data_IF_196588481525
#
_entry.id   IF_196588481525
#
_cell.length_a   1.000
_cell.length_b   1.000
_cell.length_c   1.000
_cell.angle_alpha   90.00
_cell.angle_beta   90.00
_cell.angle_gamma   90.00
#
_symmetry.space_group_name_H-M   'P 1'
#
loop_
_entity.id
_entity.type
_entity.pdbx_description
1 polymer ?
#
# COMPACT_ATOMS: atom_id res chain seq x y z
N UNK A 1 6.71 27.38 3.65
CA UNK A 1 5.75 26.97 4.60
C UNK A 1 5.95 26.61 5.89
N UNK A 2 5.37 27.06 7.05
CA UNK A 2 5.85 26.72 8.14
C UNK A 2 5.04 24.99 8.07
N UNK A 3 6.11 24.21 9.35
CA UNK A 3 5.77 22.82 10.00
C UNK A 3 4.68 22.56 10.26
N UNK A 4 3.80 23.35 10.78
CA UNK A 4 2.28 23.19 11.32
C UNK A 4 1.61 23.68 10.29
N UNK A 5 1.57 24.45 9.13
CA UNK A 5 1.12 24.68 8.07
C UNK A 5 1.28 22.91 6.94
N UNK A 6 2.43 22.55 6.80
CA UNK A 6 2.52 21.24 6.28
C UNK A 6 1.77 19.69 6.38
N UNK A 7 1.96 20.23 8.34
CA UNK A 7 1.70 19.16 8.69
C UNK A 7 -0.01 19.06 8.47
N UNK A 8 -0.69 19.72 8.61
CA UNK A 8 -2.48 20.78 8.70
C UNK A 8 -2.32 19.78 7.36
N UNK A 9 -1.60 20.44 6.03
CA UNK A 9 -1.63 20.21 4.76
C UNK A 9 -2.09 18.83 4.30
N UNK A 10 -0.89 17.99 4.74
CA UNK A 10 -1.04 16.41 5.01
C UNK A 10 -2.27 15.87 5.54
N UNK A 11 -2.99 16.22 6.99
CA UNK A 11 -4.09 15.90 7.47
C UNK A 11 -5.08 16.38 5.94
N UNK A 12 -5.18 16.91 5.78
CA UNK A 12 -6.31 17.62 4.88
C UNK A 12 -6.20 16.94 3.76
N UNK A 13 -5.18 16.76 2.97
CA UNK A 13 -5.32 16.13 1.70
C UNK A 13 -5.39 14.83 1.52
N UNK A 14 -5.40 13.91 3.03
CA UNK A 14 -5.70 12.34 3.18
C UNK A 14 -7.19 12.34 3.49
N UNK A 15 -7.88 13.83 3.66
CA UNK A 15 -9.19 13.29 4.13
C UNK A 15 -10.16 12.34 2.96
N UNK A 16 -9.88 12.30 1.46
CA UNK A 16 -10.37 11.41 0.85
C UNK A 16 -10.12 9.93 0.43
N UNK A 17 -9.02 9.76 1.19
CA UNK A 17 -8.54 8.48 1.45
C UNK A 17 -8.95 7.94 2.64
N UNK A 18 -9.24 8.77 3.71
CA UNK A 18 -9.51 8.31 5.30
C UNK A 18 -11.10 7.93 4.78
N UNK A 19 -12.00 8.56 3.63
CA UNK A 19 -13.72 8.02 3.53
C UNK A 19 -13.08 6.56 3.18
N UNK A 20 -12.50 6.28 2.17
CA UNK A 20 -12.33 5.05 1.79
C UNK A 20 -11.51 3.62 2.47
N UNK A 21 -10.49 4.26 3.35
CA UNK A 21 -10.16 3.49 4.48
C UNK A 21 -10.50 2.93 5.71
N UNK A 22 -11.90 3.96 6.48
CA UNK A 22 -12.35 3.59 7.45
C UNK A 22 -13.33 2.74 7.49
N UNK A 23 -13.95 2.57 6.12
CA UNK A 23 -14.72 1.09 5.78
C UNK A 23 -13.76 -0.29 5.79
N UNK A 24 -12.37 -0.15 5.33
CA UNK A 24 -11.33 -1.22 5.45
C UNK A 24 -10.97 -1.80 7.00
N UNK A 25 -11.10 -0.86 7.57
CA UNK A 25 -10.66 -1.17 8.90
C UNK A 25 -11.53 -1.74 9.42
N UNK A 26 -12.78 -1.28 9.74
CA UNK A 26 -13.99 -1.67 10.17
C UNK A 26 -14.20 -3.90 9.61
N UNK A 27 -14.19 -3.42 8.27
CA UNK A 27 -13.94 -4.81 7.50
C UNK A 27 -13.15 -5.47 8.45
N UNK A 28 -11.58 -5.62 8.21
CA UNK A 28 -10.66 -5.87 8.79
C UNK A 28 -10.84 -6.52 10.30
N UNK A 29 -11.37 -5.38 11.01
CA UNK A 29 -11.78 -5.49 12.69
C UNK A 29 -12.56 -6.67 12.96
N UNK A 30 -13.85 -6.63 12.07
CA UNK A 30 -14.94 -7.28 11.82
C UNK A 30 -14.39 -8.96 11.60
N UNK A 31 -13.86 -8.99 10.85
CA UNK A 31 -12.83 -10.46 10.31
C UNK A 31 -12.08 -10.69 11.04
N UNK A 32 -11.43 -10.15 11.71
CA UNK A 32 -10.15 -10.69 12.69
C UNK A 32 -10.80 -11.37 13.90
N UNK A 33 -12.13 -10.59 14.41
CA UNK A 33 -12.79 -11.39 15.65
C UNK A 33 -13.25 -11.87 15.12
N UNK A 34 -13.52 -12.44 14.09
CA UNK A 34 -14.66 -14.33 13.31
C UNK A 34 -14.07 -14.87 13.49
N UNK A 35 -12.49 -14.83 13.13
CA UNK A 35 -11.58 -15.10 12.41
C UNK A 35 -10.90 -16.09 13.97
N UNK A 36 -11.36 -15.48 14.99
CA UNK A 36 -10.73 -15.90 16.59
C UNK A 36 -9.54 -15.27 17.40
N UNK A 37 -9.43 -14.07 16.76
CA UNK A 37 -8.16 -13.35 17.28
C UNK A 37 -9.43 -12.52 18.63
N UNK A 38 -8.22 -12.30 19.51
CA UNK A 38 -9.09 -11.72 20.56
C UNK A 38 -8.60 -9.79 20.31
N UNK A 39 -9.85 -9.09 20.84
CA UNK A 39 -9.19 -7.60 20.81
C UNK A 39 -8.55 -7.18 20.55
N UNK A 40 -7.24 -7.69 21.95
CA UNK A 40 -5.98 -7.40 21.58
C UNK A 40 -4.68 -7.69 20.57
N UNK A 41 -4.87 -9.10 20.11
CA UNK A 41 -4.43 -9.34 18.64
C UNK A 41 -4.95 -8.80 17.88
N UNK A 42 -6.21 -8.29 17.54
CA UNK A 42 -6.91 -7.37 16.45
C UNK A 42 -5.89 -6.27 16.47
N UNK A 43 -6.32 -5.10 17.34
CA UNK A 43 -6.03 -4.01 17.76
C UNK A 43 -4.36 -3.96 17.98
N UNK A 44 -3.87 -4.78 18.34
CA UNK A 44 -2.31 -5.02 18.31
C UNK A 44 -1.95 -4.80 16.70
N UNK A 45 -2.50 -5.58 15.85
CA UNK A 45 -2.18 -6.08 14.53
C UNK A 45 -2.10 -4.81 14.01
N UNK A 46 -3.42 -4.08 14.20
CA UNK A 46 -3.16 -3.10 13.58
C UNK A 46 -2.57 -1.64 13.40
N UNK A 47 -1.70 -2.10 15.34
CA UNK A 47 -0.70 -0.58 15.58
C UNK A 47 0.85 -1.21 15.08
N UNK A 48 0.72 -2.66 15.08
CA UNK A 48 2.00 -2.90 15.54
C UNK A 48 2.73 -3.60 13.66
N UNK A 49 1.83 -4.24 13.33
CA UNK A 49 2.03 -4.41 11.57
C UNK A 49 1.62 -3.96 10.69
N UNK A 50 0.48 -3.00 10.97
CA UNK A 50 0.09 -1.77 9.80
C UNK A 50 -0.18 -2.03 8.84
N UNK A 51 0.14 -2.87 8.41
CA UNK A 51 -0.15 -3.05 7.13
C UNK A 51 -1.68 -3.94 6.11
N UNK A 52 -2.40 -3.31 5.95
CA UNK A 52 -3.75 -3.53 6.00
C UNK A 52 -3.92 -4.84 4.75
N UNK A 53 -3.38 -4.63 3.55
CA UNK A 53 -3.41 -6.13 2.65
C UNK A 53 -2.67 -7.19 3.26
N UNK A 54 -1.72 -7.43 4.11
CA UNK A 54 -1.08 -8.30 4.94
C UNK A 54 -1.89 -8.40 5.81
N UNK A 55 -2.56 -8.00 7.01
CA UNK A 55 -3.66 -8.50 7.37
C UNK A 55 -5.00 -9.25 7.30
N UNK A 56 -5.45 -8.70 5.50
CA UNK A 56 -6.44 -9.49 5.38
C UNK A 56 -5.93 -10.42 4.65
N UNK A 57 -4.09 -10.90 4.71
CA UNK A 57 -4.10 -11.95 4.06
C UNK A 57 -3.65 -12.87 5.26
N UNK A 58 -3.67 -12.57 6.55
CA UNK A 58 -3.21 -12.96 7.54
C UNK A 58 -4.58 -14.38 8.18
N UNK A 59 -5.78 -12.77 8.49
CA UNK A 59 -7.22 -13.39 8.23
C UNK A 59 -7.53 -15.06 7.62
N UNK A 60 -7.25 -14.35 6.54
CA UNK A 60 -7.54 -15.75 5.03
C UNK A 60 -6.79 -17.01 4.91
N UNK A 61 -5.37 -16.15 5.36
CA UNK A 61 -4.84 -18.12 5.64
C UNK A 61 -4.88 -19.08 6.68
N UNK A 62 -4.94 -17.53 7.89
CA UNK A 62 -5.23 -18.39 9.24
C UNK A 62 -6.82 -18.96 9.10
N UNK A 63 -7.74 -18.62 8.80
CA UNK A 63 -9.21 -19.08 8.47
C UNK A 63 -8.98 -20.45 7.25
N UNK A 64 -7.72 -20.55 6.88
CA UNK A 64 -7.61 -21.84 5.63
C UNK A 64 -6.70 -22.86 6.24
N UNK A 65 -6.81 -23.06 7.32
CA UNK A 65 -5.59 -23.80 8.32
C UNK A 65 -4.27 -23.51 7.58
N UNK A 66 -3.56 -22.69 6.76
CA UNK A 66 -2.60 -22.77 6.53
C UNK A 66 -1.34 -22.79 7.60
N UNK A 67 -0.04 -23.26 7.44
CA UNK A 67 1.30 -22.92 8.10
C UNK A 67 1.57 -21.66 8.50
N UNK A 68 2.32 -21.49 9.83
CA UNK A 68 2.82 -20.20 10.08
C UNK A 68 3.70 -19.66 9.23
N UNK A 69 4.63 -20.71 8.79
CA UNK A 69 5.49 -20.21 7.99
C UNK A 69 4.71 -19.82 6.48
N UNK A 70 4.05 -20.60 5.76
CA UNK A 70 3.15 -19.94 4.62
C UNK A 70 2.85 -18.75 4.74
N UNK A 71 2.20 -18.26 6.10
CA UNK A 71 1.63 -16.99 6.23
C UNK A 71 2.67 -15.62 6.18
N UNK A 72 3.94 -16.12 6.77
CA UNK A 72 5.30 -15.60 7.05
C UNK A 72 5.30 -15.13 5.56
N UNK A 73 5.60 -15.96 4.62
CA UNK A 73 6.15 -16.02 3.46
C UNK A 73 5.40 -15.35 2.58
N UNK A 74 4.21 -15.39 2.68
CA UNK A 74 3.28 -14.44 1.85
C UNK A 74 3.24 -13.41 2.32
N UNK A 75 2.66 -12.87 3.46
CA UNK A 75 2.88 -11.55 3.69
C UNK A 75 4.43 -11.05 3.57
N UNK A 76 5.33 -11.34 3.85
CA UNK A 76 7.00 -10.54 3.34
C UNK A 76 6.88 -10.59 2.43
N UNK A 77 6.41 -11.55 1.29
CA UNK A 77 6.46 -10.84 0.17
C UNK A 77 5.43 -10.28 -0.95
N UNK A 78 4.53 -10.24 0.23
CA UNK A 78 3.67 -9.04 -0.67
C UNK A 78 4.15 -7.65 0.01
N UNK A 79 4.76 -7.53 1.08
CA UNK A 79 5.94 -6.44 1.69
C UNK A 79 6.13 -5.95 1.08
N UNK A 80 7.40 -6.66 0.37
CA UNK A 80 8.32 -6.41 -0.43
C UNK A 80 7.96 -5.05 -1.69
N UNK A 81 6.80 -4.79 -2.09
CA UNK A 81 6.39 -3.68 -2.69
C UNK A 81 6.81 -2.61 -1.68
N UNK A 82 6.75 -2.55 -0.25
CA UNK A 82 7.38 -1.30 0.42
C UNK A 82 8.45 -0.97 0.40
N UNK A 83 9.53 -1.69 -0.19
CA UNK A 83 10.79 -1.60 -0.54
C UNK A 83 11.19 -0.36 -1.72
N UNK A 84 10.22 -1.18 -2.81
CA UNK A 84 10.18 -0.29 -4.19
C UNK A 84 9.31 1.40 -3.69
N UNK A 85 8.50 1.24 -2.87
CA UNK A 85 7.97 2.39 -2.41
C UNK A 85 9.19 3.13 -1.64
N UNK A 86 9.74 2.92 -0.60
CA UNK A 86 10.69 3.57 0.05
C UNK A 86 12.16 4.22 -0.86
N UNK A 87 12.48 3.23 -1.66
CA UNK A 87 13.37 3.23 -2.63
C UNK A 87 12.93 4.50 -3.52
N UNK A 88 11.25 4.80 -4.12
CA UNK A 88 10.79 6.02 -4.47
C UNK A 88 11.05 6.86 -4.06
N UNK A 89 10.99 6.96 -2.92
CA UNK A 89 10.75 7.97 -1.51
C UNK A 89 11.94 8.64 -1.05
N UNK A 90 13.05 7.65 -1.33
CA UNK A 90 14.44 7.72 -0.93
C UNK A 90 15.47 9.06 -0.82
N UNK A 91 14.92 9.56 -2.28
CA UNK A 91 15.82 10.72 -2.88
C UNK A 91 15.33 11.96 -2.24
N UNK A 92 13.64 11.99 -1.97
CA UNK A 92 13.16 13.13 -0.49
C UNK A 92 13.83 13.10 0.74
N UNK A 93 14.05 11.79 1.36
CA UNK A 93 14.34 11.82 2.49
C UNK A 93 15.79 11.85 3.21
N UNK A 94 16.44 11.10 1.68
CA UNK A 94 18.16 11.46 2.08
C UNK A 94 19.08 12.62 3.17
N UNK A 95 18.04 13.74 3.22
CA UNK A 95 18.66 14.70 3.80
C UNK A 95 18.39 14.36 5.28
N UNK A 96 17.67 13.81 6.33
CA UNK A 96 16.83 13.80 7.15
C UNK A 96 18.07 12.61 8.20
N UNK A 97 17.87 12.69 9.38
CA UNK A 97 18.57 12.28 10.80
C UNK A 97 17.82 10.84 10.62
N UNK A 98 18.63 9.98 10.95
CA UNK A 98 18.20 8.14 10.62
C UNK A 98 16.61 8.41 11.45
N UNK A 99 16.45 9.01 13.14
CA UNK A 99 15.12 8.96 13.38
C UNK A 99 14.26 9.27 12.52
N UNK A 100 14.09 10.25 11.95
CA UNK A 100 13.12 10.47 11.03
C UNK A 100 12.32 9.81 9.57
N UNK A 101 13.65 9.17 9.47
CA UNK A 101 13.82 8.00 8.41
C UNK A 101 12.83 6.79 8.90
N UNK A 102 13.32 6.49 9.83
CA UNK A 102 12.76 5.42 10.72
C UNK A 102 10.90 5.64 10.84
N UNK A 103 10.98 6.44 11.70
CA UNK A 103 9.48 7.07 12.11
C UNK A 103 8.88 7.12 10.55
N UNK A 104 9.21 7.50 9.72
CA UNK A 104 8.28 7.76 8.41
C UNK A 104 8.42 6.11 7.61
N UNK A 105 9.80 5.27 7.74
CA UNK A 105 9.43 4.21 6.98
C UNK A 105 8.44 3.21 8.18
N UNK A 106 8.79 3.41 8.93
CA UNK A 106 7.48 2.51 10.05
C UNK A 106 5.72 2.84 9.05
N UNK A 107 5.24 3.79 9.29
CA UNK A 107 3.93 4.99 8.52
C UNK A 107 4.34 4.63 7.24
N UNK A 108 5.02 4.08 6.82
CA UNK A 108 5.03 3.67 4.86
C UNK A 108 4.20 2.69 4.46
N UNK A 109 2.62 3.14 3.49
CA UNK A 109 1.94 2.43 3.54
C UNK A 109 1.26 2.53 2.03
N UNK A 110 0.80 1.64 1.41
CA UNK A 110 0.21 2.18 0.27
C UNK A 110 -0.50 3.40 -0.28
N UNK A 111 -1.35 3.83 0.88
CA UNK A 111 -2.39 4.72 0.98
C UNK A 111 -1.01 6.15 1.44
N UNK A 112 -0.31 5.72 2.31
CA UNK A 112 0.53 7.34 2.49
C UNK A 112 1.40 7.01 1.61
N UNK A 113 2.43 6.02 0.66
CA UNK A 113 3.07 6.08 -0.30
C UNK A 113 2.21 6.96 -1.46
N UNK A 114 0.67 6.78 -1.62
CA UNK A 114 0.12 7.38 -2.79
C UNK A 114 -0.13 9.08 -2.52
N UNK A 115 -0.03 9.12 -1.53
CA UNK A 115 -0.59 10.90 -1.35
C UNK A 115 0.63 11.28 -1.07
N UNK A 116 1.77 11.00 -0.22
CA UNK A 116 3.32 11.78 -0.56
C UNK A 116 3.63 11.74 -1.97
N UNK A 117 3.71 10.74 -2.72
CA UNK A 117 3.92 10.79 -3.58
C UNK A 117 3.61 11.45 -4.53
N UNK A 118 2.52 11.54 -4.58
CA UNK A 118 1.22 12.96 -5.44
C UNK A 118 1.93 13.98 -5.35
N UNK A 119 2.05 14.46 -3.79
CA UNK A 119 2.22 15.61 -3.51
C UNK A 119 3.93 16.43 -3.80
N UNK A 120 4.80 15.25 -4.12
CA UNK A 120 6.49 15.46 -4.10
C UNK A 120 6.15 15.61 -5.88
N UNK A 121 5.84 15.06 -6.82
CA UNK A 121 5.49 15.36 -7.78
C UNK A 121 5.07 16.60 -8.37
N UNK A 122 3.76 17.00 -8.08
CA UNK A 122 3.57 18.33 -7.69
C UNK A 122 3.87 19.50 -7.47
N UNK A 123 4.72 19.88 -6.43
CA UNK A 123 5.54 20.64 -5.74
C UNK A 123 6.88 20.38 -5.83
N UNK A 124 7.73 19.55 -5.72
CA UNK A 124 8.87 19.12 -5.93
C UNK A 124 9.36 19.00 -4.99
N UNK A 125 10.97 18.72 -4.55
CA UNK A 125 11.70 18.65 -3.10
C UNK A 125 11.05 20.36 -2.54
N UNK A 126 10.78 19.71 -1.48
CA UNK A 126 10.04 21.18 -0.79
C UNK A 126 11.13 20.96 0.90
N UNK A 127 11.60 22.09 1.02
CA UNK A 127 12.62 21.99 3.25
C UNK A 127 10.76 21.43 3.72
N UNK A 128 11.61 21.00 4.84
CA UNK A 128 10.23 20.26 5.80
C UNK A 128 9.09 19.65 5.21
N UNK A 129 9.22 18.78 4.03
CA UNK A 129 8.48 18.35 3.10
C UNK A 129 7.83 16.91 4.53
N UNK A 130 8.84 16.61 5.03
CA UNK A 130 8.92 15.33 5.80
C UNK A 130 7.54 15.51 7.10
N UNK A 131 7.65 16.93 7.41
CA UNK A 131 6.04 17.37 7.95
C UNK A 131 4.76 16.97 7.42
N UNK A 132 5.11 17.48 5.95
CA UNK A 132 3.43 16.56 5.46
C UNK A 132 2.99 15.21 5.38
N UNK A 133 4.42 14.08 4.93
CA UNK A 133 4.52 12.70 5.83
C UNK A 133 3.55 12.65 6.73
N UNK A 134 3.99 13.20 8.25
CA UNK A 134 3.70 12.95 9.18
C UNK A 134 2.62 13.33 9.73
N UNK A 135 1.75 14.42 8.39
CA UNK A 135 0.46 14.73 8.55
C UNK A 135 -0.17 13.45 7.69
N UNK A 136 0.05 12.84 7.00
CA UNK A 136 -1.06 12.13 5.98
C UNK A 136 -0.40 10.63 6.80
N UNK A 137 0.56 9.99 7.44
CA UNK A 137 0.89 9.55 8.04
C UNK A 137 -0.02 9.31 9.28
N UNK A 138 -0.35 10.23 10.70
CA UNK A 138 -0.78 10.28 11.40
C UNK A 138 -2.40 10.64 11.17
N UNK A 139 -2.57 10.81 10.13
CA UNK A 139 -4.25 10.74 10.13
C UNK A 139 -4.72 9.27 9.69
N UNK A 140 -3.99 8.73 8.26
CA UNK A 140 -4.52 7.34 7.90
C UNK A 140 -3.92 6.75 9.67
N UNK A 141 -3.12 6.57 10.13
CA UNK A 141 -3.08 5.40 11.48
C UNK A 141 -4.10 5.37 12.02
N UNK A 142 -4.21 6.82 12.26
CA UNK A 142 -5.68 6.84 13.47
C UNK A 142 -7.05 6.23 13.09
N UNK A 143 -7.19 7.04 11.85
CA UNK A 143 -8.65 6.43 11.07
C UNK A 143 -8.50 4.60 11.38
N UNK A 144 -7.48 3.96 10.70
CA UNK A 144 -7.05 2.68 10.88
C UNK A 144 -7.20 1.97 11.94
N UNK A 145 -6.59 2.54 12.99
CA UNK A 145 -6.93 1.62 14.12
C UNK A 145 -8.20 1.93 14.74
N UNK A 146 -8.58 3.56 14.56
CA UNK A 146 -10.18 3.63 14.98
C UNK A 146 -11.02 2.64 14.54
N UNK A 147 -11.36 2.55 12.98
CA UNK A 147 -12.14 1.91 12.60
C UNK A 147 -11.72 0.41 12.65
N UNK A 148 -10.58 -0.15 12.90
CA UNK A 148 -9.86 -1.77 13.30
C UNK A 148 -10.96 -1.36 14.36
N UNK A 149 -10.78 -0.77 15.81
CA UNK A 149 -11.32 -1.11 16.88
C UNK A 149 -12.63 -1.29 16.92
N UNK A 150 -13.64 0.02 16.12
CA UNK A 150 -14.99 -0.43 16.01
C UNK A 150 -15.21 -1.30 15.24
N UNK A 151 -14.54 -2.06 14.68
CA UNK A 151 -14.56 -3.35 13.47
C UNK A 151 -14.82 -4.11 14.51
N UNK A 152 -13.73 -4.58 15.29
CA UNK A 152 -13.67 -5.96 16.39
C UNK A 152 -14.80 -5.55 17.25
N UNK A 153 -15.18 -4.11 17.89
CA UNK A 153 -15.95 -4.15 18.80
C UNK A 153 -17.46 -4.23 18.70
N UNK A 154 -17.97 -3.98 17.60
CA UNK A 154 -19.32 -3.99 16.97
C UNK A 154 -19.65 -4.65 15.79
N UNK A 155 -18.75 -5.55 15.23
CA UNK A 155 -18.37 -6.86 14.44
C UNK A 155 -19.27 -7.60 14.48
N UNK A 156 -19.69 -8.06 15.54
CA UNK A 156 -20.08 -9.09 16.33
C UNK A 156 -21.73 -8.95 16.86
N UNK A 157 -22.04 -7.81 16.93
CA UNK A 157 -22.98 -7.32 17.15
C UNK A 157 -24.16 -6.72 15.88
N UNK A 158 -23.77 -7.03 14.76
CA UNK A 158 -24.38 -6.74 13.40
C UNK A 158 -23.87 -8.64 12.85
N UNK A 159 -24.69 -8.97 12.59
CA UNK A 159 -25.14 -10.19 12.06
C UNK A 159 -24.86 -10.26 10.25
N UNK A 160 -24.16 -10.90 9.69
CA UNK A 160 -23.57 -10.61 8.25
C UNK A 160 -22.90 -9.57 8.05
N UNK A 161 -22.13 -8.86 8.41
CA UNK A 161 -21.54 -7.82 8.38
C UNK A 161 -20.45 -8.04 7.17
N UNK A 162 -20.21 -8.80 6.81
CA UNK A 162 -19.07 -9.57 5.83
C UNK A 162 -19.30 -9.37 4.72
N UNK A 163 -21.23 -10.27 4.71
CA UNK A 163 -21.66 -10.17 3.09
C UNK A 163 -22.18 -8.90 3.09
N UNK A 164 -22.40 -7.21 3.61
CA UNK A 164 -22.53 -5.99 2.89
C UNK A 164 -22.11 -5.39 1.61
N UNK A 165 -21.78 -6.38 0.75
CA UNK A 165 -20.50 -5.72 -0.14
C UNK A 165 -19.21 -4.99 0.31
N UNK A 166 -18.81 -5.48 1.42
CA UNK A 166 -17.37 -5.76 1.77
C UNK A 166 -16.28 -5.88 0.94
N UNK A 167 -16.05 -7.13 0.50
CA UNK A 167 -15.34 -7.59 -0.87
C UNK A 167 -15.06 -6.80 -1.83
N UNK A 168 -16.95 -6.16 -2.46
CA UNK A 168 -16.69 -4.99 -3.19
C UNK A 168 -15.64 -4.03 -3.21
N UNK A 169 -16.56 -3.44 -1.62
CA UNK A 169 -15.83 -1.71 -1.89
C UNK A 169 -13.98 -2.32 -1.45
N UNK A 170 -13.49 -3.57 -1.00
CA UNK A 170 -11.92 -3.36 -1.38
C UNK A 170 -11.29 -3.31 -2.39
N UNK A 171 -12.31 -4.35 -3.30
CA UNK A 171 -12.10 -4.33 -4.70
C UNK A 171 -11.69 -2.96 -5.17
N UNK A 172 -13.00 -1.84 -5.29
CA UNK A 172 -13.53 -0.82 -5.92
C UNK A 172 -12.41 0.48 -5.13
N UNK A 173 -11.82 0.19 -4.20
CA UNK A 173 -10.52 0.95 -2.96
C UNK A 173 -9.42 0.22 -4.20
N UNK A 174 -8.63 -0.48 -4.08
CA UNK A 174 -7.60 -0.84 -4.74
C UNK A 174 -8.24 -0.77 -6.41
N UNK A 175 -8.91 -0.89 -7.30
CA UNK A 175 -9.05 -0.36 -8.57
C UNK A 175 -8.98 1.02 -8.36
N UNK A 176 -9.72 1.84 -7.44
CA UNK A 176 -9.64 3.29 -6.85
C UNK A 176 -7.93 4.05 -6.86
N UNK A 177 -7.29 3.12 -6.44
CA UNK A 177 -5.84 3.43 -5.98
C UNK A 177 -4.89 3.46 -7.13
N UNK A 178 -4.75 2.20 -7.48
CA UNK A 178 -4.47 1.94 -8.93
C UNK A 178 -4.37 1.86 -10.24
N UNK A 179 -5.59 2.58 -10.84
CA UNK A 179 -5.99 3.26 -11.99
C UNK A 179 -5.28 4.38 -12.05
N UNK A 180 -5.75 5.07 -11.56
CA UNK A 180 -4.75 6.63 -11.54
C UNK A 180 -3.34 6.44 -11.50
N UNK A 181 -2.64 5.68 -11.19
CA UNK A 181 -1.16 5.16 -11.14
C UNK A 181 -1.22 4.66 -12.34
N UNK A 182 -1.57 4.17 -13.20
CA UNK A 182 -1.41 3.22 -14.52
C UNK A 182 -1.42 5.23 -15.48
N UNK A 183 -0.45 5.46 -16.08
CA UNK A 183 0.03 6.38 -16.82
C UNK A 183 0.59 6.56 -17.81
N UNK A 184 1.53 4.91 -17.95
CA UNK A 184 2.22 4.96 -18.89
C UNK A 184 2.32 2.95 -19.47
N UNK A 185 2.21 3.08 -20.33
CA UNK A 185 2.64 1.72 -21.33
C UNK A 185 3.20 0.39 -20.68
N UNK A 186 4.13 0.45 -19.70
CA UNK A 186 4.76 -0.41 -19.13
C UNK A 186 4.01 -0.93 -17.54
N UNK A 187 3.67 0.27 -17.16
CA UNK A 187 2.65 0.51 -15.81
C UNK A 187 1.40 -0.81 -15.98
N UNK A 188 0.27 -0.11 -17.68
CA UNK A 188 -0.35 -0.89 -18.00
C UNK A 188 -0.23 -2.19 -18.44
N UNK A 189 0.83 -2.46 -19.12
CA UNK A 189 1.11 -3.84 -19.23
C UNK A 189 1.95 -4.94 -18.18
N UNK A 190 1.92 -3.99 -17.43
CA UNK A 190 2.57 -4.89 -16.33
C UNK A 190 0.85 -5.33 -15.08
N UNK A 191 0.13 -4.21 -15.15
CA UNK A 191 -1.07 -4.88 -14.57
C UNK A 191 -1.56 -5.89 -15.27
N UNK A 192 -2.02 -5.55 -16.64
CA UNK A 192 -2.59 -6.54 -17.39
C UNK A 192 -1.71 -7.98 -17.50
N UNK A 193 -0.43 -7.98 -17.40
CA UNK A 193 0.33 -9.12 -17.05
C UNK A 193 -0.18 -10.22 -15.59
N UNK A 194 0.11 -9.37 -14.75
CA UNK A 194 -0.39 -9.68 -13.35
C UNK A 194 -1.68 -10.31 -13.20
N UNK A 195 -2.62 -9.75 -13.61
CA UNK A 195 -4.32 -10.08 -13.89
C UNK A 195 -4.05 -11.12 -14.52
N UNK A 196 -3.77 -11.57 -15.69
CA UNK A 196 -3.91 -12.22 -16.37
C UNK A 196 -3.20 -13.69 -15.71
N UNK A 197 -1.98 -13.78 -15.51
CA UNK A 197 -1.49 -14.38 -14.27
C UNK A 197 -2.03 -15.00 -13.12
N UNK A 198 -2.76 -13.83 -12.69
CA UNK A 198 -3.51 -14.06 -11.39
C UNK A 198 -4.64 -14.76 -11.56
N UNK A 199 -5.21 -14.42 -12.71
CA UNK A 199 -6.65 -15.53 -13.09
C UNK A 199 -6.74 -17.02 -14.14
N UNK A 200 -5.22 -17.22 -14.56
CA UNK A 200 -4.81 -18.23 -15.09
C UNK A 200 -4.18 -19.10 -13.55
N UNK A 201 -3.89 -19.11 -12.78
CA UNK A 201 -2.98 -19.39 -11.33
C UNK A 201 -4.28 -19.77 -10.32
N UNK A 202 -5.56 -18.87 -10.75
CA UNK A 202 -7.01 -18.88 -9.57
C UNK A 202 -6.74 -19.98 -8.36
N UNK A 203 -6.26 -21.21 -9.17
CA UNK A 203 -6.71 -22.48 -8.12
C UNK A 203 -5.90 -22.96 -7.57
N UNK A 204 -4.82 -22.36 -8.07
CA UNK A 204 -3.34 -22.80 -6.89
C UNK A 204 -3.52 -22.39 -5.51
N UNK A 205 -3.28 -23.42 -4.81
CA UNK A 205 -3.22 -23.03 -2.92
C UNK A 205 -2.26 -22.11 -2.36
N UNK A 206 -2.81 -21.80 -1.29
CA UNK A 206 -2.22 -20.81 -0.26
C UNK A 206 -1.87 -19.29 -1.08
N UNK A 207 -2.58 -18.88 -2.39
CA UNK A 207 -2.69 -17.78 -3.01
C UNK A 207 -0.87 -17.66 -3.58
N UNK A 208 -0.47 -18.85 -3.85
CA UNK A 208 0.39 -18.75 -4.92
C UNK A 208 0.49 -18.14 -6.18
N UNK A 209 -0.65 -17.92 -6.70
CA UNK A 209 -1.49 -17.42 -7.59
C UNK A 209 -1.36 -16.16 -8.01
N UNK A 210 -1.35 -15.48 -6.49
CA UNK A 210 -1.23 -13.81 -6.66
C UNK A 210 0.53 -13.34 -6.32
N UNK A 211 1.39 -14.65 -5.62
CA UNK A 211 2.66 -14.26 -6.14
C UNK A 211 3.16 -14.16 -7.57
N UNK A 212 2.70 -15.31 -8.63
CA UNK A 212 2.95 -15.53 -9.47
C UNK A 212 2.69 -14.35 -10.10
N UNK A 213 1.52 -13.68 -10.35
CA UNK A 213 0.84 -12.31 -10.64
C UNK A 213 1.85 -11.42 -10.18
N UNK A 214 2.50 -11.38 -8.87
CA UNK A 214 3.24 -9.82 -8.31
C UNK A 214 4.63 -10.02 -9.42
N UNK A 215 5.44 -11.63 -9.34
CA UNK A 215 6.33 -11.25 -10.24
C UNK A 215 6.49 -11.35 -11.62
N UNK A 216 5.30 -11.74 -11.91
CA UNK A 216 5.09 -11.49 -13.45
C UNK A 216 5.02 -10.06 -13.95
N UNK A 217 4.30 -9.22 -13.21
CA UNK A 217 4.04 -7.78 -13.50
C UNK A 217 5.36 -7.32 -13.01
N UNK A 218 5.90 -7.16 -11.86
CA UNK A 218 7.37 -6.60 -11.99
C UNK A 218 8.00 -7.06 -13.22
N UNK A 219 8.36 -8.62 -13.85
CA UNK A 219 9.11 -8.59 -14.53
C UNK A 219 8.85 -7.55 -16.27
N UNK A 220 7.21 -7.96 -16.31
CA UNK A 220 6.73 -7.36 -17.65
C UNK A 220 6.93 -5.99 -17.81
N UNK A 221 6.96 -5.10 -16.30
CA UNK A 221 7.13 -3.95 -15.92
C UNK A 221 8.53 -2.84 -15.96
N UNK A 222 9.81 -4.09 -15.68
CA UNK A 222 10.65 -3.71 -15.51
C UNK A 222 11.42 -3.90 -16.79
N UNK A 223 10.82 -5.25 -17.41
CA UNK A 223 11.34 -4.95 -18.81
C UNK A 223 11.04 -3.79 -20.13
N UNK A 224 9.92 -3.17 -19.85
CA UNK A 224 9.47 -2.68 -20.91
C UNK A 224 9.84 -0.92 -20.69
N UNK A 225 9.95 -0.80 -19.15
CA UNK A 225 10.55 0.34 -18.74
C UNK A 225 12.27 0.24 -19.44
N UNK A 226 12.91 -0.34 -19.34
CA UNK A 226 14.41 -0.42 -19.88
C UNK A 226 14.06 -0.85 -21.35
N UNK A 227 12.83 -0.94 -22.20
CA UNK A 227 12.67 -1.02 -23.15
C UNK A 227 12.98 0.85 -23.76
N UNK A 228 11.82 1.54 -23.16
CA UNK A 228 11.64 2.54 -23.33
C UNK A 228 12.46 3.86 -22.57
N UNK A 229 13.67 3.10 -22.03
CA UNK A 229 14.54 4.64 -21.45
C UNK A 229 15.46 4.50 -22.47
N UNK A 230 15.66 5.84 -22.70
CA UNK A 230 16.89 6.74 -24.09
C UNK A 230 18.31 5.78 -24.16
N UNK A 231 19.13 5.07 -24.70
CA UNK A 231 20.30 4.50 -24.09
C UNK A 231 21.13 5.98 -24.41
N UNK A 232 22.09 5.89 -23.46
CA UNK A 232 22.87 7.23 -23.31
C UNK A 232 23.74 7.56 -24.12
N UNK A 233 23.82 6.14 -25.05
CA UNK A 233 24.96 6.11 -26.14
C UNK A 233 24.42 7.48 -27.20
N UNK A 234 23.07 8.07 -27.69
CA UNK A 234 22.58 8.95 -28.43
C UNK A 234 22.81 11.02 -28.19
N UNK A 235 23.16 10.80 -27.21
CA UNK A 235 22.97 11.96 -26.50
C UNK A 235 24.70 12.66 -27.04
N UNK A 236 26.00 12.04 -27.07
CA UNK A 236 27.24 11.91 -27.38
C UNK A 236 27.57 12.34 -28.83
N UNK A 237 26.57 12.25 -29.92
CA UNK A 237 27.41 12.29 -31.07
C UNK A 237 26.54 13.58 -31.78
N UNK A 238 25.58 14.67 -31.09
CA UNK A 238 25.58 15.62 -31.53
C UNK A 238 25.82 16.93 -31.38
N UNK A 239 27.08 16.64 -30.59
CA UNK A 239 27.50 18.47 -29.84
C UNK A 239 29.11 18.84 -31.03
N UNK A 240 29.27 17.49 -31.51
CA UNK A 240 30.38 18.03 -32.31
C UNK A 240 30.56 18.47 -33.65
N UNK A 241 29.09 19.03 -34.32
CA UNK A 241 29.35 19.21 -35.41
C UNK A 241 28.10 20.55 -35.65
N UNK A 242 28.13 21.46 -34.74
CA UNK A 242 27.50 22.88 -35.52
C UNK A 242 28.67 23.72 -34.90
#
# INVERSE_FOLDING_TARGET
MSRNQLYVRGLRDSVPMLVGIAPFGIIFGTLAGVGGLSLWQAVGMSMFVYAGSAQFIVISLMGAGASAVVILLTTFIVNLRHVLYSATLQPQVQGLPQRWRLLLAFWLTDETFAVVQRYYLVHGRQPLAHWYWLGVASALYTCWVGSSLVGVLFGQAVPDMASWGLEFAMLATFIGIVVPLLRNQPQIAAALAAGAVALMTWSLPYKLGLMAAAFSGIAVGVLLERRQSPHPQDASGKEVHS
#
